data_IF_766191004106
#
_entry.id   IF_766191004106
#
_cell.length_a   1.000
_cell.length_b   1.000
_cell.length_c   1.000
_cell.angle_alpha   90.00
_cell.angle_beta   90.00
_cell.angle_gamma   90.00
#
_symmetry.space_group_name_H-M   'P 1'
#
loop_
_entity.id
_entity.type
_entity.pdbx_description
1 polymer ?
#
# COMPACT_ATOMS: atom_id res chain seq x y z
N UNK A 1 -45.80 -2.55 -11.88
CA UNK A 1 -44.90 -3.02 -11.15
C UNK A 1 -43.29 -3.29 -11.70
N UNK A 2 -43.72 -4.21 -13.32
CA UNK A 2 -42.84 -4.61 -13.97
C UNK A 2 -41.51 -4.29 -14.82
N UNK A 3 -42.19 -2.88 -15.10
CA UNK A 3 -41.47 -1.68 -15.93
C UNK A 3 -40.42 -0.80 -14.66
N UNK A 4 -40.71 -0.70 -13.35
CA UNK A 4 -39.93 0.07 -12.61
C UNK A 4 -39.20 -0.93 -11.63
N UNK A 5 -39.14 -2.21 -12.11
CA UNK A 5 -38.07 -3.46 -11.85
C UNK A 5 -37.15 -3.61 -12.41
N UNK A 6 -37.18 -3.16 -13.79
CA UNK A 6 -36.26 -3.40 -15.21
C UNK A 6 -36.06 -1.78 -15.32
N UNK A 7 -36.05 -1.02 -14.96
CA UNK A 7 -35.80 0.35 -14.96
C UNK A 7 -34.80 0.23 -13.73
N UNK A 8 -34.78 0.15 -12.71
CA UNK A 8 -34.26 -0.29 -11.47
C UNK A 8 -32.78 -0.96 -12.10
N UNK A 9 -33.22 -2.09 -12.95
CA UNK A 9 -31.94 -2.99 -13.03
C UNK A 9 -31.31 -2.69 -13.43
N UNK A 10 -31.29 -1.90 -14.80
CA UNK A 10 -30.60 -0.98 -15.70
C UNK A 10 -29.89 0.01 -15.44
N UNK A 11 -30.32 0.80 -14.37
CA UNK A 11 -29.54 2.18 -13.56
C UNK A 11 -28.98 1.06 -12.55
N UNK A 12 -28.71 0.43 -12.15
CA UNK A 12 -28.29 -0.03 -11.02
C UNK A 12 -26.95 -1.20 -12.20
N UNK A 13 -27.16 -1.24 -12.79
CA UNK A 13 -26.33 -1.86 -13.89
C UNK A 13 -25.46 -0.38 -14.88
N UNK A 14 -26.29 0.32 -15.02
CA UNK A 14 -25.51 1.63 -15.36
C UNK A 14 -24.18 2.21 -14.53
N UNK A 15 -24.80 2.40 -13.37
CA UNK A 15 -23.72 2.79 -11.98
C UNK A 15 -22.77 1.86 -12.09
N UNK A 16 -22.83 0.53 -12.22
CA UNK A 16 -22.10 -0.50 -11.99
C UNK A 16 -21.04 -0.78 -12.77
N UNK A 17 -21.63 -0.23 -14.15
CA UNK A 17 -20.40 -0.38 -15.69
C UNK A 17 -19.59 1.00 -15.85
N UNK A 18 -20.33 2.14 -15.05
CA UNK A 18 -19.40 3.57 -14.84
C UNK A 18 -18.47 2.92 -14.38
N UNK A 19 -18.70 2.67 -13.01
CA UNK A 19 -17.68 2.67 -11.89
C UNK A 19 -16.55 1.55 -12.22
N UNK A 20 -16.93 0.68 -12.84
CA UNK A 20 -15.64 -0.36 -13.41
C UNK A 20 -14.90 0.41 -14.51
N UNK A 21 -15.33 1.47 -15.40
CA UNK A 21 -14.41 1.84 -16.25
C UNK A 21 -13.61 2.72 -15.87
N UNK A 22 -14.16 3.69 -14.53
CA UNK A 22 -13.37 4.62 -13.35
C UNK A 22 -12.33 3.39 -12.86
N UNK A 23 -12.49 2.96 -12.45
CA UNK A 23 -11.45 1.91 -11.51
C UNK A 23 -10.33 1.30 -12.55
N UNK A 24 -11.03 1.23 -14.12
CA UNK A 24 -9.81 0.76 -15.04
C UNK A 24 -8.51 1.77 -15.33
N UNK A 25 -9.49 2.97 -15.44
CA UNK A 25 -8.27 4.28 -16.06
C UNK A 25 -7.75 4.39 -14.59
N UNK A 26 -8.00 4.93 -13.32
CA UNK A 26 -7.41 4.75 -11.70
C UNK A 26 -6.34 3.58 -12.52
N UNK A 27 -6.29 2.44 -12.62
CA UNK A 27 -5.40 1.26 -12.61
C UNK A 27 -4.44 1.53 -13.67
N UNK A 28 -5.07 1.76 -14.94
CA UNK A 28 -4.06 2.34 -16.00
C UNK A 28 -2.82 3.60 -15.68
N UNK A 29 -3.29 4.25 -14.46
CA UNK A 29 -2.95 5.74 -14.46
C UNK A 29 -1.78 5.27 -13.06
N UNK A 30 -1.88 4.56 -12.35
CA UNK A 30 -1.08 3.96 -10.83
C UNK A 30 0.05 3.04 -11.59
N UNK A 31 -0.42 2.06 -12.80
CA UNK A 31 0.72 1.08 -13.25
C UNK A 31 1.10 1.77 -13.99
N UNK A 32 1.03 3.19 -14.94
CA UNK A 32 2.03 3.85 -15.61
C UNK A 32 2.32 3.07 -16.88
N UNK A 33 0.71 2.79 -17.52
CA UNK A 33 0.47 1.86 -18.54
C UNK A 33 0.47 2.97 -20.09
N UNK A 34 0.70 2.61 -20.78
CA UNK A 34 0.77 3.42 -21.74
C UNK A 34 -0.82 4.10 -22.50
N UNK A 35 -0.92 5.30 -22.40
CA UNK A 35 -2.58 6.29 -22.66
C UNK A 35 -3.45 5.77 -21.36
N UNK A 36 -2.23 5.74 -19.81
CA UNK A 36 -3.35 6.19 -18.93
C UNK A 36 -3.81 7.52 -18.77
N UNK A 37 -3.47 8.57 -19.36
CA UNK A 37 -4.05 9.55 -19.08
C UNK A 37 -5.28 9.77 -19.81
N UNK A 38 -5.85 9.17 -20.73
CA UNK A 38 -6.81 9.15 -21.67
C UNK A 38 -7.68 8.03 -21.68
N UNK A 39 -7.34 6.94 -20.79
CA UNK A 39 -8.01 5.91 -20.00
C UNK A 39 -8.61 7.13 -18.72
N UNK A 40 -8.21 7.55 -17.93
CA UNK A 40 -8.54 8.44 -17.08
C UNK A 40 -9.48 9.34 -16.94
N UNK A 41 -9.42 9.98 -18.41
CA UNK A 41 -9.96 11.26 -18.58
C UNK A 41 -11.42 10.40 -18.79
N UNK A 42 -11.29 9.21 -19.82
CA UNK A 42 -12.37 8.78 -20.83
C UNK A 42 -13.72 8.12 -19.26
N UNK A 43 -12.52 7.48 -18.15
CA UNK A 43 -13.70 7.26 -17.12
C UNK A 43 -14.64 8.26 -16.47
N UNK A 44 -13.06 9.41 -15.86
CA UNK A 44 -13.85 10.36 -15.21
C UNK A 44 -15.43 11.48 -16.24
N UNK A 45 -15.41 11.33 -17.68
CA UNK A 45 -16.01 11.66 -18.27
C UNK A 45 -17.44 10.49 -18.35
N UNK A 46 -17.13 9.23 -18.34
CA UNK A 46 -18.64 8.59 -17.95
C UNK A 46 -18.76 8.56 -16.58
N UNK A 47 -18.27 8.95 -15.89
CA UNK A 47 -19.00 9.23 -14.17
C UNK A 47 -19.52 10.46 -14.57
N UNK A 48 -19.19 11.52 -14.95
CA UNK A 48 -19.89 12.77 -14.96
C UNK A 48 -21.27 12.56 -16.09
N UNK A 49 -21.07 11.89 -16.63
CA UNK A 49 -22.62 11.38 -17.53
C UNK A 49 -23.53 10.48 -16.53
N UNK A 50 -22.92 9.56 -15.65
CA UNK A 50 -23.68 8.66 -14.83
C UNK A 50 -24.37 9.60 -13.83
N UNK A 51 -23.46 10.41 -13.04
CA UNK A 51 -24.23 11.21 -11.95
C UNK A 51 -25.12 12.63 -12.37
N UNK A 52 -24.87 12.67 -13.68
CA UNK A 52 -25.92 13.98 -14.49
C UNK A 52 -27.03 12.93 -14.85
N UNK A 53 -27.19 11.81 -15.36
CA UNK A 53 -28.36 10.76 -15.12
C UNK A 53 -29.08 10.54 -13.74
N UNK A 54 -28.32 10.38 -12.44
CA UNK A 54 -28.74 10.34 -11.44
C UNK A 54 -29.36 11.04 -10.88
N UNK A 55 -29.14 12.75 -11.37
CA UNK A 55 -30.49 13.68 -10.58
C UNK A 55 -31.43 13.91 -11.34
N UNK A 56 -31.92 12.78 -12.09
CA UNK A 56 -32.98 13.24 -12.85
C UNK A 56 -34.05 12.06 -12.67
N UNK A 57 -33.59 10.63 -11.56
CA UNK A 57 -34.18 9.72 -10.66
C UNK A 57 -34.77 10.27 -10.22
N UNK A 58 -36.26 9.64 -10.12
CA UNK A 58 -37.28 10.30 -8.83
C UNK A 58 -36.53 9.64 -7.67
N UNK A 59 -36.98 10.32 -6.39
CA UNK A 59 -36.29 9.73 -5.11
C UNK A 59 -37.26 8.80 -5.10
N UNK A 60 -36.93 7.61 -4.92
CA UNK A 60 -38.28 6.42 -4.36
C UNK A 60 -38.85 6.67 -3.29
N UNK A 61 -40.08 6.77 -2.91
CA UNK A 61 -41.31 6.73 -1.95
C UNK A 61 -40.25 5.72 -0.85
N UNK A 62 -39.81 6.36 0.19
CA UNK A 62 -39.35 5.07 1.55
C UNK A 62 -40.77 4.53 2.23
N UNK A 63 -40.37 3.37 2.46
CA UNK A 63 -40.97 2.18 3.22
C UNK A 63 -42.73 3.11 3.83
N UNK A 64 -43.19 2.64 3.28
CA UNK A 64 -44.61 3.39 4.45
C UNK A 64 -44.38 2.45 5.76
N UNK A 65 -44.00 3.19 6.63
CA UNK A 65 -43.34 2.29 7.75
C UNK A 65 -45.06 2.56 8.82
N UNK A 66 -45.54 2.79 8.41
CA UNK A 66 -47.57 2.89 8.93
C UNK A 66 -48.15 1.60 8.92
N UNK A 67 -47.34 1.09 7.70
CA UNK A 67 -48.12 -0.73 7.90
C UNK A 67 -47.76 -1.43 8.73
N UNK A 68 -46.35 -1.08 9.67
CA UNK A 68 -45.63 -1.67 10.76
C UNK A 68 -46.23 -1.29 12.26
N UNK A 69 -46.19 0.13 12.49
CA UNK A 69 -46.61 0.43 13.45
C UNK A 69 -47.45 2.02 13.39
N UNK A 70 -49.03 1.48 13.45
CA UNK A 70 -50.25 1.97 13.33
C UNK A 70 -50.24 3.09 14.15
N UNK A 71 -49.83 2.64 15.56
CA UNK A 71 -49.71 3.47 16.52
C UNK A 71 -48.85 4.55 16.30
N UNK A 72 -47.83 5.42 15.59
CA UNK A 72 -47.58 6.63 15.32
C UNK A 72 -48.91 7.26 14.56
N UNK A 73 -49.73 7.55 14.01
CA UNK A 73 -50.84 7.85 13.10
C UNK A 73 -51.93 8.69 14.36
N UNK A 74 -51.71 9.36 14.95
CA UNK A 74 -52.28 10.02 16.14
C UNK A 74 -53.45 10.60 15.93
N UNK A 75 -54.15 9.96 16.72
CA UNK A 75 -55.68 10.31 16.96
C UNK A 75 -56.15 10.18 18.39
N UNK A 76 -56.96 11.24 19.00
CA UNK A 76 -57.11 11.57 20.16
C UNK A 76 -57.78 11.04 21.47
N UNK A 77 -57.04 10.96 22.17
CA UNK A 77 -57.61 9.52 23.32
C UNK A 77 -58.68 10.33 23.97
N UNK A 78 -59.67 10.99 23.68
CA UNK A 78 -60.39 11.64 24.80
C UNK A 78 -61.32 10.53 25.21
N UNK A 79 -62.00 9.75 24.44
CA UNK A 79 -63.45 9.45 24.54
C UNK A 79 -63.50 7.95 25.47
N UNK A 80 -62.76 6.98 26.02
CA UNK A 80 -62.75 5.74 26.62
C UNK A 80 -62.33 5.75 28.01
N UNK A 81 -61.71 6.77 29.01
CA UNK A 81 -61.54 6.88 30.00
C UNK A 81 -62.60 5.89 31.18
N UNK A 82 -63.86 5.93 30.92
CA UNK A 82 -64.84 5.66 31.77
C UNK A 82 -65.52 4.31 31.83
N UNK A 83 -65.03 3.65 30.91
CA UNK A 83 -65.25 1.82 30.92
C UNK A 83 -64.28 0.30 30.79
N UNK A 84 -62.85 1.79 30.92
CA UNK A 84 -62.15 0.14 31.09
C UNK A 84 -61.41 0.24 32.49
N UNK A 85 -61.62 0.87 33.73
CA UNK A 85 -61.04 0.55 35.00
C UNK A 85 -61.40 -0.87 35.68
N UNK A 86 -62.77 -1.57 34.97
CA UNK A 86 -62.56 -2.92 35.65
C UNK A 86 -61.91 -3.72 34.65
N UNK A 87 -61.78 -3.69 33.56
CA UNK A 87 -60.87 -4.52 32.62
C UNK A 87 -59.68 -4.48 32.90
N UNK A 88 -59.05 -3.50 32.92
CA UNK A 88 -57.51 -2.93 32.80
C UNK A 88 -57.23 -3.73 34.04
N UNK A 89 -57.61 -4.05 34.75
CA UNK A 89 -56.43 -4.99 36.44
C UNK A 89 -56.17 -6.16 35.47
N UNK A 90 -57.51 -6.85 35.34
CA UNK A 90 -57.21 -8.26 34.58
C UNK A 90 -56.79 -8.62 33.61
N UNK A 91 -56.84 -7.71 32.50
CA UNK A 91 -55.67 -7.65 31.44
C UNK A 91 -54.21 -7.26 31.82
N UNK A 92 -53.70 -6.58 32.63
CA UNK A 92 -52.55 -6.29 32.93
C UNK A 92 -52.30 -7.74 33.96
N UNK A 93 -53.04 -7.75 34.59
CA UNK A 93 -52.60 -9.13 35.36
C UNK A 93 -52.09 -10.23 34.68
N UNK A 94 -53.10 -10.64 33.50
CA UNK A 94 -52.99 -11.60 32.86
C UNK A 94 -51.91 -11.12 31.96
N UNK A 95 -50.95 -10.13 31.40
CA UNK A 95 -49.92 -9.93 30.52
C UNK A 95 -48.80 -10.05 31.55
N UNK A 96 -48.81 -10.00 33.06
CA UNK A 96 -47.38 -9.88 33.89
C UNK A 96 -47.74 -11.61 33.98
N UNK A 97 -48.81 -12.30 34.18
CA UNK A 97 -48.84 -13.40 34.19
C UNK A 97 -48.20 -14.15 32.53
N UNK A 98 -48.44 -14.08 31.80
CA UNK A 98 -48.38 -14.28 30.60
C UNK A 98 -46.46 -14.01 29.97
N UNK A 99 -46.07 -13.11 30.48
CA UNK A 99 -44.62 -12.68 30.42
C UNK A 99 -43.79 -13.76 31.80
N UNK A 100 -44.59 -13.92 33.06
CA UNK A 100 -43.69 -14.55 33.83
C UNK A 100 -43.87 -16.25 33.07
N UNK A 101 -45.21 -16.76 32.87
CA UNK A 101 -45.32 -18.06 31.97
C UNK A 101 -44.46 -18.11 30.46
N UNK A 102 -43.92 -17.47 29.83
CA UNK A 102 -43.29 -17.40 28.59
C UNK A 102 -41.65 -17.18 29.28
N UNK A 103 -40.89 -16.62 30.41
CA UNK A 103 -40.06 -16.72 30.91
C UNK A 103 -40.04 -17.83 31.70
N UNK A 104 -40.90 -18.60 32.40
CA UNK A 104 -40.71 -19.89 32.52
C UNK A 104 -40.96 -21.10 32.02
N UNK A 105 -41.55 -20.60 30.63
CA UNK A 105 -41.38 -21.56 29.52
C UNK A 105 -40.24 -21.63 28.47
N UNK A 106 -39.54 -20.36 28.59
CA UNK A 106 -38.34 -20.02 27.50
C UNK A 106 -37.12 -20.45 28.76
N UNK A 107 -37.10 -21.00 30.20
CA UNK A 107 -36.75 -21.54 31.02
C UNK A 107 -35.61 -20.22 31.28
N UNK A 108 -35.73 -18.98 31.38
CA UNK A 108 -35.08 -18.04 31.74
C UNK A 108 -35.23 -17.68 33.28
N UNK A 109 -34.76 -18.46 33.76
CA UNK A 109 -34.61 -18.38 35.19
C UNK A 109 -33.53 -17.67 36.10
N UNK A 110 -33.81 -16.69 37.17
CA UNK A 110 -32.14 -16.29 37.67
C UNK A 110 -31.18 -16.18 37.47
N UNK A 111 -30.31 -17.79 37.46
CA UNK A 111 -29.49 -18.87 37.49
C UNK A 111 -29.13 -18.11 35.81
N UNK A 112 -30.10 -18.13 34.90
CA UNK A 112 -29.51 -18.21 33.66
C UNK A 112 -29.35 -16.54 32.73
N UNK A 113 -29.85 -15.85 33.59
CA UNK A 113 -29.49 -14.35 33.85
C UNK A 113 -28.64 -13.71 34.56
N UNK A 114 -28.16 -14.50 35.55
CA UNK A 114 -26.75 -14.13 36.25
C UNK A 114 -25.87 -14.45 35.71
N UNK A 115 -25.87 -16.07 34.47
CA UNK A 115 -24.87 -16.38 33.92
C UNK A 115 -24.68 -15.88 32.84
N UNK A 116 -25.60 -15.20 32.34
CA UNK A 116 -25.62 -14.64 30.81
C UNK A 116 -24.74 -12.90 31.26
N UNK A 117 -25.44 -12.13 32.78
CA UNK A 117 -24.49 -11.17 32.93
C UNK A 117 -22.98 -11.62 33.20
N UNK A 118 -22.59 -12.54 34.03
CA UNK A 118 -21.48 -12.75 34.02
C UNK A 118 -20.19 -13.20 33.02
N UNK A 119 -20.77 -14.03 31.54
CA UNK A 119 -20.68 -13.89 31.12
C UNK A 119 -20.08 -13.22 30.01
N UNK A 120 -21.20 -12.06 29.81
CA UNK A 120 -21.12 -10.53 29.17
C UNK A 120 -19.66 -10.04 29.89
N UNK A 121 -19.68 -9.96 31.67
CA UNK A 121 -18.35 -9.43 31.92
C UNK A 121 -17.85 -9.84 31.75
N UNK A 122 -17.41 -11.23 31.70
CA UNK A 122 -16.02 -12.14 31.26
C UNK A 122 -15.87 -11.93 29.72
N UNK A 123 -16.80 -11.67 28.78
CA UNK A 123 -16.02 -10.91 27.26
C UNK A 123 -16.04 -9.57 27.56
N UNK A 124 -16.12 -8.79 28.16
CA UNK A 124 -15.93 -7.54 28.72
C UNK A 124 -14.72 -7.48 28.87
N UNK A 125 -13.99 -8.09 29.69
CA UNK A 125 -12.87 -8.28 30.45
C UNK A 125 -11.39 -9.15 29.17
N UNK A 126 -11.94 -9.94 28.49
CA UNK A 126 -11.27 -10.51 27.21
C UNK A 126 -11.01 -9.67 26.20
N UNK A 127 -12.60 -8.72 25.86
CA UNK A 127 -12.22 -7.74 24.59
C UNK A 127 -11.25 -7.10 25.02
N UNK A 128 -11.68 -6.41 26.26
CA UNK A 128 -10.14 -5.31 26.74
C UNK A 128 -9.27 -5.61 27.09
N UNK A 129 -8.70 -7.32 26.82
CA UNK A 129 -7.26 -7.64 26.65
C UNK A 129 -6.55 -8.10 25.80
N UNK A 130 -8.08 -8.03 24.49
CA UNK A 130 -7.08 -8.28 22.97
C UNK A 130 -6.15 -6.72 22.51
N UNK A 131 -7.26 -5.73 22.89
CA UNK A 131 -6.34 -4.41 22.50
C UNK A 131 -5.16 -4.02 22.60
N UNK A 132 -4.72 -4.02 23.69
CA UNK A 132 -3.35 -3.73 24.39
C UNK A 132 -2.36 -5.35 23.48
N UNK A 133 -2.86 -6.66 23.07
CA UNK A 133 -2.55 -7.74 22.41
C UNK A 133 -1.73 -7.28 21.20
N UNK A 134 -3.20 -6.60 20.27
CA UNK A 134 -2.99 -6.25 19.07
C UNK A 134 -1.85 -5.55 18.81
N UNK A 135 -1.80 -4.07 19.88
CA UNK A 135 -0.60 -3.06 19.18
C UNK A 135 0.44 -3.96 19.54
N UNK A 136 0.64 -4.30 20.75
CA UNK A 136 2.04 -5.54 21.15
C UNK A 136 2.42 -5.98 19.88
N UNK A 137 1.44 -6.82 19.18
CA UNK A 137 1.58 -7.71 17.57
C UNK A 137 2.20 -7.01 16.75
N UNK A 138 1.48 -5.76 16.97
CA UNK A 138 1.89 -5.33 15.75
C UNK A 138 3.58 -4.23 15.51
N UNK A 139 3.74 -4.16 17.21
CA UNK A 139 5.16 -3.79 17.43
C UNK A 139 6.02 -4.79 17.20
N UNK A 140 6.12 -5.81 17.78
CA UNK A 140 6.80 -6.74 17.27
C UNK A 140 6.84 -7.72 16.17
N UNK A 141 5.94 -7.66 15.24
CA UNK A 141 5.87 -7.42 13.64
C UNK A 141 6.98 -6.73 13.35
N UNK A 142 6.86 -5.31 13.74
CA UNK A 142 7.65 -4.17 13.12
C UNK A 142 9.10 -4.33 13.55
N UNK A 143 9.03 -4.89 14.82
CA UNK A 143 10.60 -5.07 15.36
C UNK A 143 11.43 -6.18 14.23
N UNK A 144 10.45 -7.09 14.00
CA UNK A 144 10.85 -8.43 13.29
C UNK A 144 11.30 -7.73 11.83
N UNK A 145 10.54 -7.20 11.28
CA UNK A 145 10.79 -6.43 9.76
C UNK A 145 12.38 -5.50 10.14
N UNK A 146 12.21 -4.32 10.92
CA UNK A 146 13.45 -3.66 11.30
C UNK A 146 15.02 -4.41 11.32
N UNK A 147 14.22 -5.57 12.11
CA UNK A 147 15.89 -6.66 12.43
C UNK A 147 16.00 -7.04 10.82
N UNK A 148 15.13 -7.33 10.48
CA UNK A 148 15.39 -8.28 8.78
C UNK A 148 15.93 -7.56 7.73
N UNK A 149 15.74 -6.30 8.07
CA UNK A 149 15.93 -5.03 6.81
C UNK A 149 17.59 -4.66 7.61
N UNK A 150 17.82 -4.34 9.40
CA UNK A 150 19.30 -4.28 9.83
C UNK A 150 20.43 -5.71 9.21
N UNK A 151 19.81 -6.76 9.04
CA UNK A 151 20.54 -7.95 8.78
C UNK A 151 20.78 -7.94 7.17
N UNK A 152 19.82 -7.13 5.98
CA UNK A 152 20.36 -7.05 5.01
C UNK A 152 21.39 -6.30 4.60
N UNK A 153 21.18 -4.99 5.83
CA UNK A 153 22.16 -4.11 5.48
C UNK A 153 23.28 -3.95 6.11
N UNK A 154 23.62 -4.71 7.41
CA UNK A 154 24.85 -5.17 7.56
C UNK A 154 25.54 -6.58 6.58
N UNK A 155 24.66 -7.63 5.58
CA UNK A 155 25.30 -8.35 4.69
C UNK A 155 25.59 -7.45 3.35
N UNK A 156 25.33 -6.26 2.93
CA UNK A 156 25.58 -5.02 2.40
C UNK A 156 26.86 -4.80 3.23
N UNK A 157 27.24 -4.19 4.18
CA UNK A 157 28.04 -3.61 4.91
C UNK A 157 29.47 -4.24 4.47
N UNK A 158 29.02 -5.69 4.77
CA UNK A 158 30.27 -6.98 4.92
C UNK A 158 30.45 -7.05 3.20
N UNK A 159 29.79 -6.92 2.18
CA UNK A 159 30.11 -7.08 1.03
C UNK A 159 31.10 -5.85 0.94
N UNK A 160 30.12 -4.62 0.88
CA UNK A 160 31.45 -3.05 0.39
C UNK A 160 32.67 -3.85 1.13
N UNK A 161 32.41 -3.81 2.51
CA UNK A 161 33.91 -4.04 2.68
C UNK A 161 34.81 -4.80 2.41
N UNK A 162 34.25 -5.91 1.62
CA UNK A 162 35.07 -7.34 1.14
C UNK A 162 35.28 -6.55 -0.70
N UNK A 163 34.59 -5.61 -1.12
CA UNK A 163 34.90 -4.91 -2.52
C UNK A 163 36.02 -4.03 -2.09
N UNK A 164 35.86 -3.09 -1.03
CA UNK A 164 36.72 -2.03 -0.30
C UNK A 164 38.12 -2.58 -0.41
N UNK A 165 38.72 -3.72 0.26
CA UNK A 165 39.61 -4.40 0.47
C UNK A 165 40.51 -5.18 -1.10
N UNK A 166 39.32 -5.70 -1.59
CA UNK A 166 39.63 -6.21 -3.00
C UNK A 166 40.19 -5.19 -3.94
N UNK A 167 39.39 -4.22 -3.97
CA UNK A 167 40.03 -2.76 -4.60
C UNK A 167 41.36 -2.55 -3.98
N UNK A 168 41.47 -2.33 -2.88
CA UNK A 168 42.71 -1.64 -2.43
C UNK A 168 43.54 -2.72 -3.24
N UNK A 169 43.76 -3.87 -2.71
CA UNK A 169 44.98 -4.42 -3.29
C UNK A 169 45.24 -4.86 -4.42
N UNK A 170 44.10 -4.95 -5.36
CA UNK A 170 44.24 -4.30 -7.31
C UNK A 170 44.65 -3.06 -7.48
N UNK A 171 44.61 -2.03 -6.39
CA UNK A 171 45.29 -0.62 -6.54
C UNK A 171 46.65 -0.31 -6.47
N UNK A 172 47.09 -1.60 -5.57
CA UNK A 172 48.43 -1.33 -4.95
C UNK A 172 49.00 -2.49 -6.33
N UNK A 173 48.67 -3.13 -6.83
CA UNK A 173 49.16 -3.66 -8.00
C UNK A 173 48.98 -3.14 -9.17
N UNK A 174 47.94 -2.54 -9.31
CA UNK A 174 47.99 -1.37 -10.25
C UNK A 174 49.37 -0.59 -10.60
N UNK A 175 49.61 -0.08 -8.86
CA UNK A 175 50.56 1.22 -8.73
C UNK A 175 52.19 0.37 -8.60
N UNK A 176 52.14 -0.88 -8.73
CA UNK A 176 53.43 -1.53 -8.61
C UNK A 176 53.69 -2.00 -10.28
N UNK A 177 52.46 -2.18 -10.99
CA UNK A 177 52.81 -2.13 -12.73
C UNK A 177 52.96 -1.21 -13.17
N UNK A 178 52.35 0.19 -12.68
CA UNK A 178 53.12 1.64 -13.41
C UNK A 178 54.59 1.68 -12.98
N UNK A 179 54.86 1.24 -12.01
CA UNK A 179 56.17 1.82 -11.29
C UNK A 179 56.97 0.80 -12.40
N UNK A 180 56.55 -0.35 -12.47
CA UNK A 180 57.83 -1.28 -13.05
C UNK A 180 57.51 -0.73 -14.74
N UNK A 181 56.73 -0.67 -15.53
CA UNK A 181 56.33 -0.18 -16.72
C UNK A 181 56.81 1.16 -16.61
N UNK A 182 56.85 2.38 -15.84
CA UNK A 182 58.00 3.21 -16.02
C UNK A 182 59.23 3.28 -15.88
N UNK A 183 59.66 2.47 -15.02
CA UNK A 183 60.93 1.65 -15.16
C UNK A 183 61.39 1.43 -16.87
N UNK A 184 60.72 0.78 -17.10
CA UNK A 184 61.13 -0.24 -18.68
C UNK A 184 61.30 1.28 -19.68
N UNK A 185 60.42 2.33 -19.72
CA UNK A 185 60.22 3.05 -20.64
C UNK A 185 60.93 4.23 -20.60
N UNK A 186 61.52 4.05 -18.83
CA UNK A 186 62.82 5.22 -18.55
C UNK A 186 64.43 4.48 -19.57
N UNK A 187 64.39 3.12 -19.28
CA UNK A 187 65.34 2.05 -19.83
C UNK A 187 65.52 2.33 -21.94
N UNK A 188 63.96 2.02 -22.33
CA UNK A 188 63.96 2.62 -23.70
C UNK A 188 64.38 4.08 -23.78
N UNK A 189 63.87 4.90 -23.41
CA UNK A 189 64.16 6.20 -23.72
C UNK A 189 65.73 6.27 -23.48
N UNK A 190 65.89 5.72 -22.69
CA UNK A 190 67.73 5.77 -22.59
C UNK A 190 68.82 5.61 -23.93
N UNK A 191 68.03 4.12 -24.18
CA UNK A 191 68.77 3.55 -24.83
C UNK A 191 68.22 4.35 -26.31
N UNK A 192 67.11 4.93 -26.68
CA UNK A 192 66.73 5.33 -27.66
C UNK A 192 67.65 6.49 -27.65
N UNK A 193 67.98 7.66 -26.55
CA UNK A 193 68.98 8.95 -26.44
C UNK A 193 70.15 8.19 -27.06
N UNK A 194 70.89 6.87 -26.13
CA UNK A 194 72.19 6.59 -26.62
C UNK A 194 72.50 6.40 -27.76
N UNK A 195 70.96 5.87 -28.75
CA UNK A 195 71.49 5.08 -30.16
C UNK A 195 71.52 6.59 -31.36
N UNK A 196 70.69 7.65 -30.79
CA UNK A 196 70.38 9.06 -31.33
C UNK A 196 72.17 9.56 -31.44
N UNK A 197 72.71 9.80 -29.60
CA UNK A 197 73.78 10.18 -29.73
C UNK A 197 74.75 9.51 -30.59
N UNK A 198 74.67 7.97 -30.62
CA UNK A 198 76.02 7.39 -31.60
C UNK A 198 75.41 7.85 -32.85
N UNK A 199 74.06 7.93 -33.10
CA UNK A 199 74.01 8.08 -34.72
C UNK A 199 74.31 9.77 -35.19
N UNK A 200 74.02 10.66 -34.48
CA UNK A 200 74.93 12.13 -34.40
C UNK A 200 76.63 12.23 -34.39
N UNK A 201 77.32 11.34 -33.44
CA UNK A 201 78.60 10.97 -33.41
C UNK A 201 79.00 10.78 -35.15
N UNK A 202 78.32 9.43 -35.77
CA UNK A 202 78.73 9.14 -36.55
C UNK A 202 78.72 10.08 -37.88
N UNK A 203 77.47 10.76 -38.03
CA UNK A 203 77.70 11.67 -38.71
C UNK A 203 77.96 12.85 -38.77
N UNK A 204 78.62 13.57 -37.46
CA UNK A 204 79.78 14.32 -37.04
C UNK A 204 80.96 14.47 -37.51
N UNK A 205 81.56 12.34 -37.14
CA UNK A 205 82.72 12.29 -37.77
C UNK A 205 82.89 12.05 -39.10
N UNK A 206 81.57 11.79 -40.05
CA UNK A 206 81.57 11.60 -41.00
C UNK A 206 81.72 13.16 -41.89
N UNK A 207 80.84 14.34 -41.35
CA UNK A 207 81.40 15.14 -41.82
C UNK A 207 82.61 16.28 -41.69
N UNK A 208 83.47 15.52 -41.09
CA UNK A 208 84.57 16.23 -39.69
C UNK A 208 85.73 15.20 -41.16
N UNK A 209 85.34 14.13 -41.22
CA UNK A 209 86.22 13.38 -42.17
C UNK A 209 85.90 14.04 -43.78
N UNK A 210 84.75 14.32 -44.49
CA UNK A 210 84.43 15.21 -45.59
C UNK A 210 84.98 16.18 -45.71
N UNK A 211 85.27 17.01 -44.81
CA UNK A 211 85.79 18.56 -44.77
C UNK A 211 87.01 18.22 -44.75
N UNK A 212 87.82 17.75 -43.49
CA UNK A 212 89.20 17.50 -43.71
C UNK A 212 89.88 16.93 -44.99
N UNK A 213 89.48 15.93 -45.67
CA UNK A 213 89.54 15.99 -47.22
C UNK A 213 89.47 16.97 -48.23
N UNK A 214 88.77 17.69 -48.08
CA UNK A 214 88.23 19.12 -48.68
C UNK A 214 89.60 20.03 -49.03
N UNK A 215 90.35 20.20 -47.66
CA UNK A 215 91.33 21.04 -47.25
C UNK A 215 92.97 20.49 -47.58
N UNK A 216 92.99 19.37 -48.22
CA UNK A 216 94.39 18.92 -48.63
C UNK A 216 94.23 19.14 -50.12
N UNK A 217 94.56 20.67 -50.66
CA UNK A 217 95.39 20.95 -51.46
C UNK A 217 96.20 22.63 -51.37
#
# INVERSE_FOLDING_TARGET
MANSRNVKKITNMVYGLGASVVILGALFKIMHWPFGNEFLIAGLVTEALVFAYSAFEPVDDDLDWSLVYPELNGGPASARHNALIEEEKETEASLSKKLDVMLKEAKIDANLMESLGTSIRNFEGAAKGIAPTVDSMVSQRKYSEELSMAAAQMETLNNLYKVQVESSARQAEINEEVAENAGKLKDQMSSLAANLSNLNGVYGGMLTAMNVNGRGV
#
